data_IF_572352825184
#
_entry.id   IF_572352825184
#
_cell.length_a   1.000
_cell.length_b   1.000
_cell.length_c   1.000
_cell.angle_alpha   90.00
_cell.angle_beta   90.00
_cell.angle_gamma   90.00
#
_symmetry.space_group_name_H-M   'P 1'
#
loop_
_entity.id
_entity.type
_entity.pdbx_description
1 polymer ?
#
# COMPACT_ATOMS: atom_id res chain seq x y z
N UNK A 1 8.66 24.16 9.58
CA UNK A 1 9.88 24.16 8.98
C UNK A 1 10.34 23.31 8.09
N UNK A 2 10.95 23.12 6.73
CA UNK A 2 11.74 22.05 6.03
C UNK A 2 12.70 21.77 6.33
N UNK A 3 13.34 20.88 7.04
CA UNK A 3 14.41 20.52 7.37
C UNK A 3 15.41 20.58 6.08
N UNK A 4 14.82 20.45 4.89
CA UNK A 4 15.57 20.15 4.20
C UNK A 4 15.57 18.93 3.16
N UNK A 5 16.37 18.99 2.11
CA UNK A 5 16.00 17.41 1.00
C UNK A 5 17.12 16.25 1.53
N UNK A 6 16.88 15.18 1.38
CA UNK A 6 18.01 14.22 0.99
C UNK A 6 17.56 13.36 0.75
N UNK A 7 18.23 11.81 -0.06
CA UNK A 7 17.84 10.62 -0.53
C UNK A 7 18.49 9.78 0.16
N UNK A 8 17.91 8.62 0.47
CA UNK A 8 18.86 7.35 1.14
C UNK A 8 18.27 6.14 -0.04
N UNK A 9 19.21 5.51 0.25
CA UNK A 9 19.13 4.11 -0.71
C UNK A 9 18.77 2.79 0.21
N UNK A 10 18.16 1.92 -0.27
CA UNK A 10 17.78 0.57 0.51
C UNK A 10 18.58 0.25 1.68
N UNK A 11 18.70 0.19 2.66
CA UNK A 11 19.44 -0.51 3.47
C UNK A 11 20.81 0.86 4.37
N UNK A 12 20.75 2.05 3.71
CA UNK A 12 21.50 3.05 4.45
C UNK A 12 20.76 3.09 5.81
N UNK A 13 22.19 3.17 6.45
CA UNK A 13 22.06 3.13 8.46
C UNK A 13 22.82 4.55 8.62
N UNK A 14 23.59 4.89 7.97
CA UNK A 14 24.35 6.29 8.13
C UNK A 14 23.51 7.66 8.69
N UNK A 15 23.71 8.59 9.35
CA UNK A 15 23.06 9.84 10.40
C UNK A 15 23.16 10.44 9.17
N UNK A 16 21.89 11.05 8.80
CA UNK A 16 22.00 12.46 7.72
C UNK A 16 21.97 14.05 9.49
N UNK A 17 22.86 14.77 8.46
CA UNK A 17 22.75 15.90 9.71
C UNK A 17 22.18 17.16 8.35
N UNK A 18 21.69 18.10 9.22
CA UNK A 18 21.02 19.13 8.47
C UNK A 18 21.20 20.19 9.65
N UNK A 19 22.10 21.46 8.62
CA UNK A 19 22.12 22.45 9.09
C UNK A 19 20.79 23.64 8.93
N UNK A 20 20.04 23.47 10.53
CA UNK A 20 18.96 24.44 10.15
C UNK A 20 19.20 25.72 11.36
N UNK A 21 18.38 26.67 11.21
CA UNK A 21 18.05 27.44 11.73
C UNK A 21 17.35 27.20 13.25
N UNK A 22 18.61 28.01 14.34
CA UNK A 22 18.26 27.66 15.53
C UNK A 22 17.26 27.89 16.00
N UNK A 23 16.63 28.90 16.01
CA UNK A 23 15.39 29.36 16.49
C UNK A 23 14.47 27.67 16.23
N UNK A 24 14.32 27.73 14.94
CA UNK A 24 13.49 26.32 13.99
C UNK A 24 13.33 25.12 15.03
N UNK A 25 14.86 24.96 15.11
CA UNK A 25 15.08 23.79 16.17
C UNK A 25 14.79 23.75 17.46
N UNK A 26 14.88 24.43 17.96
CA UNK A 26 14.53 24.48 19.79
C UNK A 26 13.04 24.80 20.21
N UNK A 27 12.42 25.29 18.77
CA UNK A 27 11.16 25.47 18.98
C UNK A 27 10.05 24.46 18.30
N UNK A 28 10.92 23.40 17.59
CA UNK A 28 10.15 21.92 17.01
C UNK A 28 9.61 21.27 18.33
N UNK A 29 8.17 20.71 18.14
CA UNK A 29 7.86 19.86 18.92
C UNK A 29 7.86 18.25 18.22
N UNK A 30 8.08 18.19 16.94
CA UNK A 30 8.01 17.00 16.24
C UNK A 30 8.75 17.26 15.26
N UNK A 31 9.21 15.98 14.74
CA UNK A 31 9.98 15.98 13.33
C UNK A 31 9.23 14.70 12.29
N UNK A 32 9.05 15.23 11.53
CA UNK A 32 8.69 14.35 10.11
C UNK A 32 8.93 14.18 9.04
N UNK A 33 8.75 13.05 8.31
CA UNK A 33 9.65 12.72 7.34
C UNK A 33 8.61 12.15 6.02
N UNK A 34 8.96 13.29 4.98
CA UNK A 34 8.12 13.30 3.64
C UNK A 34 8.18 12.56 2.71
N UNK A 35 8.21 11.81 1.57
CA UNK A 35 8.58 11.83 0.38
C UNK A 35 8.18 13.34 -0.81
N UNK A 36 9.30 13.73 -1.18
CA UNK A 36 9.06 14.78 -2.13
C UNK A 36 8.85 14.48 -2.90
N UNK A 37 8.33 15.02 -4.15
CA UNK A 37 8.47 14.56 -5.76
C UNK A 37 10.17 14.84 -6.32
N UNK A 38 9.77 14.14 -7.33
CA UNK A 38 11.62 13.84 -7.98
C UNK A 38 11.44 15.67 -8.42
N UNK A 39 10.29 15.97 -8.92
CA UNK A 39 10.56 17.51 -10.35
C UNK A 39 9.11 18.39 -9.23
N UNK A 40 9.52 19.28 -9.99
CA UNK A 40 8.51 20.69 -9.55
C UNK A 40 8.87 20.83 -7.58
N UNK A 41 9.21 21.59 -7.98
CA UNK A 41 9.93 22.75 -6.23
C UNK A 41 8.70 23.22 -5.32
N UNK A 42 8.33 22.46 -5.18
CA UNK A 42 7.22 23.15 -3.80
C UNK A 42 8.28 23.76 -2.57
N UNK A 43 7.98 24.64 -2.22
CA UNK A 43 8.94 24.52 -0.58
C UNK A 43 8.26 24.34 0.38
N UNK A 44 6.91 23.78 0.51
CA UNK A 44 5.63 23.08 0.93
C UNK A 44 6.32 21.45 1.03
N UNK A 45 5.97 20.73 2.45
CA UNK A 45 6.17 19.46 2.06
C UNK A 45 5.17 18.56 1.64
N UNK A 46 5.19 17.60 0.99
CA UNK A 46 4.47 16.83 0.58
C UNK A 46 3.67 16.47 1.08
N UNK A 47 2.43 16.22 1.08
CA UNK A 47 1.23 15.33 2.18
C UNK A 47 1.66 13.62 2.18
N UNK A 48 2.43 13.23 1.49
CA UNK A 48 3.29 11.97 1.68
C UNK A 48 4.02 11.89 2.93
N UNK A 49 4.01 11.80 3.87
CA UNK A 49 4.30 11.31 5.40
C UNK A 49 4.65 10.55 5.86
N UNK A 50 5.94 9.63 5.76
CA UNK A 50 6.29 8.64 6.18
C UNK A 50 6.43 8.15 7.32
N UNK A 51 7.11 8.85 8.05
CA UNK A 51 7.75 8.74 9.40
C UNK A 51 7.77 9.87 10.66
N UNK A 52 6.98 10.04 11.46
CA UNK A 52 6.74 11.55 12.79
C UNK A 52 7.32 10.76 13.95
N UNK A 53 7.57 11.69 14.80
CA UNK A 53 7.54 11.81 15.88
C UNK A 53 7.88 12.60 16.96
N UNK A 54 7.43 12.99 18.03
CA UNK A 54 7.50 14.21 18.84
C UNK A 54 8.47 14.18 19.79
N UNK A 55 9.55 15.16 19.80
CA UNK A 55 10.50 15.28 20.64
C UNK A 55 9.96 15.28 22.25
N UNK A 56 11.06 14.14 23.20
CA UNK A 56 11.41 14.34 24.37
C UNK A 56 12.56 14.64 24.79
N UNK A 57 12.93 16.46 25.10
CA UNK A 57 13.90 16.50 25.00
C UNK A 57 14.29 16.78 23.45
N UNK A 58 15.79 16.48 23.62
CA UNK A 58 16.04 16.56 21.99
C UNK A 58 16.28 15.43 21.21
N UNK A 59 15.51 14.08 21.52
CA UNK A 59 15.34 13.45 20.80
C UNK A 59 13.96 12.73 20.42
N UNK A 60 13.53 12.45 18.83
CA UNK A 60 12.68 11.92 18.76
C UNK A 60 12.30 10.37 18.16
N UNK A 61 11.84 9.84 18.45
CA UNK A 61 11.90 8.42 17.67
C UNK A 61 10.57 8.31 16.70
N UNK A 62 11.21 8.14 15.39
CA UNK A 62 10.26 8.32 14.37
C UNK A 62 9.28 7.11 14.01
N UNK A 63 8.12 7.30 13.64
CA UNK A 63 7.67 5.67 13.83
C UNK A 63 6.45 6.35 12.45
N UNK A 64 6.32 4.98 11.51
CA UNK A 64 4.77 5.22 10.65
C UNK A 64 3.57 5.47 11.19
N UNK A 65 3.47 5.10 12.31
CA UNK A 65 2.64 5.09 13.60
C UNK A 65 1.96 6.39 13.65
N UNK A 66 3.05 7.24 14.04
CA UNK A 66 2.69 8.48 14.97
C UNK A 66 1.80 9.18 13.80
N UNK A 67 1.02 9.99 14.19
CA UNK A 67 -0.24 10.53 14.13
C UNK A 67 0.01 11.40 12.98
N UNK A 68 1.07 11.95 13.29
CA UNK A 68 1.73 13.46 11.74
C UNK A 68 2.34 12.34 10.25
N UNK A 69 2.23 11.01 10.69
CA UNK A 69 2.88 10.32 9.48
C UNK A 69 1.62 9.59 8.66
N UNK A 70 1.62 7.97 9.09
CA UNK A 70 -0.17 6.78 8.17
C UNK A 70 -0.58 7.25 9.86
N UNK A 71 -0.08 7.23 10.51
CA UNK A 71 -1.24 6.85 12.14
C UNK A 71 -1.95 5.74 12.70
N UNK A 72 -1.02 4.59 12.13
CA UNK A 72 -1.42 3.51 12.00
C UNK A 72 -0.03 2.29 11.91
N UNK A 73 0.17 1.40 12.78
CA UNK A 73 1.34 0.70 12.27
C UNK A 73 0.64 -1.14 11.74
N UNK A 74 -1.00 -0.93 10.99
CA UNK A 74 -1.62 -2.25 10.68
C UNK A 74 -1.56 -3.41 11.41
N UNK A 75 -1.23 -3.16 12.27
CA UNK A 75 -1.54 -4.48 13.72
C UNK A 75 -2.45 -5.41 13.27
N UNK A 76 -3.93 -4.37 13.11
CA UNK A 76 -5.40 -5.02 13.45
C UNK A 76 -5.59 -5.23 11.37
N UNK A 77 -5.26 -4.81 10.91
CA UNK A 77 -5.27 -5.18 9.32
C UNK A 77 -5.56 -6.56 8.84
N UNK A 78 -6.68 -6.91 8.60
CA UNK A 78 -6.97 -8.41 7.81
C UNK A 78 -7.75 -8.26 6.71
N UNK A 79 -7.71 -9.02 5.85
CA UNK A 79 -8.80 -9.32 4.57
C UNK A 79 -8.50 -11.00 4.24
N UNK A 80 -9.33 -11.69 3.52
CA UNK A 80 -9.46 -12.37 2.22
C UNK A 80 -9.13 -12.02 0.96
N UNK A 81 -9.56 -12.94 -0.29
CA UNK A 81 -9.95 -12.63 -1.51
C UNK A 81 -10.48 -14.31 -2.06
N UNK A 82 -10.95 -14.03 -3.33
CA UNK A 82 -11.02 -15.31 -3.72
C UNK A 82 -10.69 -15.03 -5.37
N UNK A 83 -10.87 -16.46 -6.01
CA UNK A 83 -10.41 -16.07 -7.56
C UNK A 83 -11.82 -16.62 -8.55
N UNK A 84 -12.10 -15.48 -9.31
CA UNK A 84 -13.49 -15.73 -9.81
C UNK A 84 -13.08 -14.35 -11.22
N UNK A 85 -13.56 -14.61 -12.07
CA UNK A 85 -13.32 -13.96 -13.98
C UNK A 85 -15.15 -13.21 -13.83
N UNK A 86 -15.46 -12.33 -12.61
CA UNK A 86 -16.85 -11.75 -13.19
C UNK A 86 -16.74 -10.92 -14.75
N UNK A 87 -15.71 -10.16 -15.20
CA UNK A 87 -15.83 -9.75 -16.44
C UNK A 87 -15.71 -11.04 -18.04
N UNK A 88 -15.72 -11.73 -17.66
CA UNK A 88 -16.16 -12.90 -18.89
C UNK A 88 -17.74 -13.62 -18.41
N UNK A 89 -18.08 -14.64 -18.85
CA UNK A 89 -19.07 -15.35 -18.64
C UNK A 89 -18.20 -17.07 -18.90
N UNK A 90 -16.89 -17.41 -19.30
CA UNK A 90 -16.33 -17.99 -18.88
C UNK A 90 -15.92 -18.82 -17.37
N UNK A 91 -16.34 -20.26 -17.40
CA UNK A 91 -16.23 -20.70 -16.12
C UNK A 91 -15.03 -21.12 -16.11
N UNK A 92 -14.20 -21.46 -16.81
CA UNK A 92 -12.98 -22.41 -16.90
C UNK A 92 -11.70 -21.32 -16.49
N UNK A 93 -12.09 -20.04 -16.73
CA UNK A 93 -10.58 -19.11 -16.45
C UNK A 93 -10.99 -18.46 -15.05
N UNK A 94 -11.28 -19.28 -14.22
CA UNK A 94 -11.64 -18.06 -12.89
C UNK A 94 -10.51 -18.03 -11.86
N UNK A 95 -9.20 -18.87 -12.48
CA UNK A 95 -7.94 -18.70 -11.89
C UNK A 95 -7.28 -17.38 -12.51
N UNK A 96 -7.78 -16.58 -13.46
CA UNK A 96 -7.24 -15.55 -13.93
C UNK A 96 -7.83 -14.33 -13.44
N UNK A 97 -7.99 -14.28 -12.41
CA UNK A 97 -8.99 -13.00 -11.72
C UNK A 97 -9.03 -13.23 -9.67
N UNK A 98 -8.71 -11.88 -9.67
CA UNK A 98 -9.15 -12.12 -7.88
C UNK A 98 -9.71 -11.11 -7.63
N UNK A 99 -10.24 -11.54 -6.67
CA UNK A 99 -11.30 -9.83 -5.95
C UNK A 99 -11.23 -9.85 -4.56
N UNK A 100 -11.46 -9.35 -4.20
CA UNK A 100 -11.32 -8.85 -2.28
C UNK A 100 -12.84 -8.42 -1.98
N UNK A 101 -13.31 -9.56 -1.70
CA UNK A 101 -14.82 -9.36 -1.24
C UNK A 101 -15.43 -11.19 -0.84
N UNK A 102 -16.55 -10.87 0.23
CA UNK A 102 -17.12 -11.96 0.24
C UNK A 102 -18.69 -11.94 -0.44
N UNK A 103 -18.32 -13.63 -1.30
CA UNK A 103 -19.26 -13.67 -2.14
C UNK A 103 -20.81 -14.09 -1.42
N UNK A 104 -21.70 -13.47 -2.01
CA UNK A 104 -23.39 -13.37 -1.71
C UNK A 104 -24.62 -12.92 -2.75
N UNK A 105 -25.64 -12.90 -2.25
CA UNK A 105 -26.39 -12.03 -3.07
C UNK A 105 -26.33 -10.84 -2.91
N UNK A 106 -25.71 -10.17 -2.28
CA UNK A 106 -25.23 -8.79 -1.57
C UNK A 106 -23.90 -8.81 -1.27
N UNK A 107 -22.32 -9.00 -2.07
CA UNK A 107 -21.59 -9.19 -1.44
C UNK A 107 -20.99 -7.54 -0.75
N UNK A 108 -20.01 -7.88 0.17
CA UNK A 108 -19.01 -7.51 1.17
C UNK A 108 -17.86 -7.06 1.08
N UNK A 109 -17.52 -6.20 1.37
CA UNK A 109 -15.92 -6.21 1.40
C UNK A 109 -14.87 -7.16 2.13
N UNK A 110 -14.24 -7.89 1.78
CA UNK A 110 -13.60 -8.72 2.71
C UNK A 110 -12.25 -8.37 3.05
N UNK A 111 -11.66 -7.02 3.25
CA UNK A 111 -10.65 -5.79 3.61
C UNK A 111 -11.15 -5.57 4.83
N UNK A 112 -10.64 -5.52 5.78
CA UNK A 112 -10.45 -4.73 6.87
C UNK A 112 -9.11 -4.08 7.18
N UNK A 113 -9.46 -2.21 6.48
CA UNK A 113 -7.65 -1.42 6.41
C UNK A 113 -8.23 -0.28 6.97
N UNK A 114 -7.20 0.26 8.05
CA UNK A 114 -7.37 1.48 8.34
C UNK A 114 -7.44 2.48 7.68
N UNK A 115 -7.84 3.42 7.79
CA UNK A 115 -8.07 4.81 6.59
C UNK A 115 -6.53 5.27 6.36
N UNK A 116 -6.20 5.60 5.50
CA UNK A 116 -5.20 6.57 5.37
C UNK A 116 -5.54 7.59 4.98
N UNK A 117 -3.99 8.70 5.54
CA UNK A 117 -4.18 9.80 5.10
C UNK A 117 -4.16 10.69 4.11
N UNK A 118 -4.54 11.64 3.40
CA UNK A 118 -4.24 12.27 2.26
C UNK A 118 -2.50 11.71 1.88
N UNK A 119 -2.76 11.70 0.69
CA UNK A 119 -0.80 11.42 -0.15
C UNK A 119 -0.89 9.89 0.28
N UNK A 120 -1.47 9.04 0.55
CA UNK A 120 -1.53 7.74 0.11
C UNK A 120 -2.76 6.79 -0.44
N UNK A 121 -2.43 5.38 -0.80
CA UNK A 121 -3.53 4.86 -1.43
C UNK A 121 -3.23 3.31 -1.18
N UNK A 122 -4.54 2.75 -1.05
CA UNK A 122 -3.70 1.09 -0.96
C UNK A 122 -3.63 0.67 -2.53
N UNK A 123 -2.78 -0.45 -2.70
CA UNK A 123 -3.00 -0.85 -4.03
C UNK A 123 -2.50 -2.49 -3.90
N UNK A 124 -3.55 -3.75 -4.65
CA UNK A 124 -3.41 -4.89 -4.53
C UNK A 124 -2.32 -5.13 -5.37
N UNK A 125 -2.09 -6.51 -5.46
CA UNK A 125 -0.27 -6.94 -6.15
C UNK A 125 -0.63 -8.42 -6.73
N UNK A 126 -0.37 -8.87 -7.88
CA UNK A 126 -0.38 -10.68 -7.54
C UNK A 126 1.39 -10.66 -8.24
N UNK A 127 1.88 -11.46 -7.61
CA UNK A 127 3.83 -11.25 -7.74
C UNK A 127 4.28 -12.75 -7.99
N UNK A 128 5.12 -12.50 -9.14
CA UNK A 128 5.81 -13.83 -9.16
C UNK A 128 7.57 -13.92 -9.40
N UNK A 129 8.02 -14.74 -10.25
CA UNK A 129 9.22 -14.45 -10.57
C UNK A 129 9.27 -13.54 -11.76
N UNK A 130 8.64 -13.27 -12.30
CA UNK A 130 8.29 -12.21 -13.24
C UNK A 130 8.34 -10.71 -13.23
N UNK A 131 7.31 -10.53 -12.02
CA UNK A 131 7.68 -9.24 -11.24
C UNK A 131 6.28 -9.28 -10.58
N UNK A 132 5.63 -7.98 -10.33
CA UNK A 132 4.96 -7.39 -9.56
C UNK A 132 3.88 -7.14 -10.80
N UNK A 133 2.45 -7.42 -10.57
CA UNK A 133 1.01 -6.94 -11.41
C UNK A 133 0.18 -6.35 -10.48
N UNK A 134 -0.48 -5.13 -10.99
CA UNK A 134 -1.25 -4.69 -10.36
C UNK A 134 -2.61 -5.55 -10.10
N UNK A 135 -3.11 -4.60 -9.00
CA UNK A 135 -4.71 -5.74 -8.73
C UNK A 135 -5.75 -4.59 -9.21
N UNK A 136 -5.48 -3.35 -9.08
CA UNK A 136 -6.10 -1.42 -9.25
C UNK A 136 -5.22 -1.08 -7.66
N UNK A 137 -5.76 0.35 -7.88
CA UNK A 137 -5.36 1.29 -6.38
C UNK A 137 -6.93 1.25 -5.99
N UNK A 138 -6.68 2.06 -4.47
CA UNK A 138 -8.15 1.66 -4.14
C UNK A 138 -8.15 2.66 -2.78
N UNK A 139 -8.96 3.76 -2.53
CA UNK A 139 -9.19 4.32 -1.40
C UNK A 139 -9.53 3.77 -0.04
N UNK A 140 -10.94 2.81 -0.41
CA UNK A 140 -12.03 2.13 0.25
C UNK A 140 -11.84 0.35 -0.14
N UNK A 141 -11.67 -0.21 0.91
CA UNK A 141 -12.52 -1.63 0.41
C UNK A 141 -13.60 -2.17 -0.12
N UNK A 142 -14.50 -0.84 0.24
CA UNK A 142 -15.64 -1.23 0.27
C UNK A 142 -15.91 -0.84 -1.29
N UNK A 143 -15.16 -0.47 -2.12
CA UNK A 143 -15.65 0.35 -3.54
C UNK A 143 -14.60 -0.09 -4.94
N UNK A 144 -15.83 0.13 -5.77
CA UNK A 144 -14.01 -0.26 -6.95
C UNK A 144 -12.30 0.22 -6.79
N UNK A 145 -11.66 -0.29 -7.57
CA UNK A 145 -10.90 0.30 -7.92
C UNK A 145 -10.44 1.83 -8.69
N UNK A 146 -9.31 2.33 -8.48
CA UNK A 146 -9.66 3.53 -9.28
C UNK A 146 -9.37 3.77 -10.72
N UNK A 147 -8.94 2.53 -11.22
CA UNK A 147 -9.17 2.05 -12.35
C UNK A 147 -10.01 1.33 -13.01
N UNK A 148 -10.78 1.21 -12.30
CA UNK A 148 -12.45 0.13 -12.38
C UNK A 148 -12.20 -0.86 -13.00
N UNK A 149 -12.20 -1.78 -13.70
CA UNK A 149 -11.97 -2.98 -14.14
C UNK A 149 -10.54 -3.30 -14.44
N UNK A 150 -10.02 -2.50 -14.77
CA UNK A 150 -8.84 -2.37 -15.27
C UNK A 150 -8.35 -2.71 -16.60
N UNK A 151 -7.39 -2.89 -17.52
CA UNK A 151 -6.86 -2.92 -18.92
C UNK A 151 -7.44 -4.23 -19.35
N UNK A 152 -7.29 -5.52 -18.04
CA UNK A 152 -6.75 -6.65 -18.91
C UNK A 152 -8.45 -7.56 -18.33
N UNK A 153 -9.44 -6.51 -17.89
CA UNK A 153 -10.50 -7.47 -17.82
C UNK A 153 -11.49 -7.77 -19.45
N UNK A 154 -12.42 -9.13 -19.26
CA UNK A 154 -13.34 -8.95 -19.97
C UNK A 154 -14.17 -8.10 -20.63
N UNK A 155 -15.38 -8.16 -21.50
CA UNK A 155 -16.15 -7.47 -21.71
C UNK A 155 -17.37 -6.77 -20.29
N UNK A 156 -17.61 -7.74 -19.51
CA UNK A 156 -18.86 -7.76 -18.60
C UNK A 156 -17.81 -7.19 -17.30
N UNK A 157 -19.65 -6.60 -17.20
CA UNK A 157 -19.12 -5.39 -15.68
C UNK A 157 -18.22 -6.49 -14.44
N UNK A 158 -17.83 -5.84 -13.66
CA UNK A 158 -17.11 -5.90 -12.67
C UNK A 158 -17.46 -5.99 -10.94
N UNK A 159 -17.45 -6.66 -9.93
CA UNK A 159 -18.07 -6.10 -8.50
C UNK A 159 -17.33 -4.95 -8.15
N UNK A 160 -17.97 -3.69 -7.47
CA UNK A 160 -17.56 -2.48 -7.05
C UNK A 160 -16.81 -3.06 -5.66
N UNK A 161 -15.81 -3.30 -5.51
CA UNK A 161 -14.80 -4.13 -4.31
C UNK A 161 -13.24 -4.00 -5.70
N UNK A 162 -12.18 -3.82 -4.63
CA UNK A 162 -11.02 -3.97 -5.43
C UNK A 162 -10.39 -5.62 -6.07
N UNK A 163 -10.04 -5.30 -6.81
CA UNK A 163 -10.10 -6.49 -7.95
C UNK A 163 -9.46 -6.56 -9.38
N UNK A 164 -9.31 -7.78 -10.25
CA UNK A 164 -8.99 -7.47 -11.15
C UNK A 164 -8.90 -8.88 -11.73
N UNK A 165 -9.24 -8.48 -13.44
CA UNK A 165 -9.62 -10.26 -13.92
C UNK A 165 -8.15 -9.81 -15.09
N UNK A 166 -7.56 -10.95 -15.50
CA UNK A 166 -6.26 -10.83 -16.51
C UNK A 166 -7.10 -11.85 -17.25
N UNK A 167 -7.87 -11.05 -18.73
CA UNK A 167 -8.37 -12.23 -19.51
C UNK A 167 -7.25 -11.95 -20.82
N UNK A 168 -7.30 -10.72 -20.71
CA UNK A 168 -5.95 -10.23 -22.34
C UNK A 168 -5.29 -9.02 -21.88
N UNK A 169 -4.04 -10.01 -21.72
CA UNK A 169 -3.42 -11.25 -21.65
C UNK A 169 -3.77 -12.36 -20.98
N UNK A 170 -3.99 -13.24 -20.75
CA UNK A 170 -4.64 -14.59 -19.73
C UNK A 170 -3.36 -14.61 -18.91
N UNK A 171 -3.88 -14.41 -17.28
CA UNK A 171 -2.58 -14.76 -16.50
C UNK A 171 -3.19 -16.12 -15.75
N UNK A 172 -2.73 -16.95 -15.52
CA UNK A 172 -3.00 -17.88 -14.52
C UNK A 172 -2.65 -17.45 -13.15
N UNK A 173 -3.21 -17.06 -11.87
CA UNK A 173 -2.91 -16.85 -10.83
C UNK A 173 -2.41 -18.01 -9.87
N UNK A 174 -3.01 -19.33 -10.15
CA UNK A 174 -2.14 -20.26 -9.64
C UNK A 174 -0.60 -21.03 -9.92
N UNK A 175 0.12 -20.08 -11.02
CA UNK A 175 1.24 -20.84 -11.24
C UNK A 175 2.13 -19.77 -10.49
N UNK A 176 2.44 -20.02 -8.99
CA UNK A 176 3.36 -19.59 -8.23
C UNK A 176 3.06 -18.35 -7.64
N UNK A 177 1.97 -17.35 -8.32
CA UNK A 177 2.02 -16.48 -7.98
C UNK A 177 1.08 -16.12 -6.45
N UNK A 178 1.94 -14.87 -5.73
CA UNK A 178 1.27 -14.13 -4.32
C UNK A 178 0.68 -13.38 -4.31
N UNK A 179 -0.42 -12.91 -3.36
CA UNK A 179 -1.32 -12.05 -3.58
C UNK A 179 -0.84 -10.78 -2.51
N UNK A 180 -0.56 -9.30 -2.67
CA UNK A 180 -0.58 -8.42 -1.84
C UNK A 180 -0.95 -7.35 -1.68
N UNK A 181 -1.58 -6.94 -0.06
CA UNK A 181 -1.90 -5.03 -0.52
C UNK A 181 -0.52 -4.62 0.18
N UNK A 182 -0.65 -3.41 -0.45
CA UNK A 182 0.63 -2.25 -0.06
C UNK A 182 -0.21 -0.70 -0.03
N UNK A 183 0.25 -0.55 0.71
CA UNK A 183 0.36 1.12 0.90
C UNK A 183 1.28 2.23 -0.21
N UNK A 184 0.68 2.67 -1.27
CA UNK A 184 1.64 3.23 -2.27
C UNK A 184 1.62 4.95 -2.07
N UNK A 185 2.47 5.46 -2.08
CA UNK A 185 2.40 7.46 -2.11
C UNK A 185 1.28 7.31 -3.21
N UNK A 186 0.95 8.60 -3.19
CA UNK A 186 -0.03 9.73 -4.33
C UNK A 186 0.65 10.51 -4.26
N UNK A 187 1.31 11.41 -5.39
CA UNK A 187 1.25 10.49 -6.59
C UNK A 187 2.62 9.62 -6.38
N UNK A 188 1.96 8.27 -6.97
CA UNK A 188 3.17 7.34 -7.25
C UNK A 188 3.74 7.28 -8.35
N UNK A 189 5.34 7.60 -8.62
CA UNK A 189 6.19 7.36 -9.36
C UNK A 189 6.70 5.94 -9.75
N UNK A 190 6.76 5.15 -9.01
CA UNK A 190 7.07 3.87 -9.09
C UNK A 190 6.35 2.83 -9.65
N UNK A 191 7.05 1.87 -10.38
CA UNK A 191 6.24 0.43 -11.31
C UNK A 191 6.23 -0.41 -10.24
N UNK A 192 6.67 -0.36 -8.91
CA UNK A 192 7.29 -1.16 -8.22
C UNK A 192 6.37 -1.49 -7.06
N UNK A 193 6.55 -2.47 -6.23
CA UNK A 193 5.45 -1.88 -4.92
C UNK A 193 5.82 -1.29 -3.81
N UNK A 194 5.76 -0.28 -3.23
CA UNK A 194 5.69 0.30 -2.21
C UNK A 194 6.45 -0.88 -0.80
N UNK A 195 7.19 -0.23 0.24
CA UNK A 195 7.98 -1.28 1.15
C UNK A 195 6.62 -1.58 2.22
N UNK A 196 5.68 -0.71 2.49
CA UNK A 196 4.93 -0.81 3.45
C UNK A 196 3.40 -2.09 3.06
N UNK A 197 3.49 -3.31 3.29
CA UNK A 197 2.61 -4.18 3.15
C UNK A 197 1.97 -5.13 3.86
N UNK A 198 0.92 -4.61 4.26
CA UNK A 198 0.56 -4.83 5.98
C UNK A 198 -0.05 -6.16 5.44
N UNK A 199 -0.35 -6.99 4.60
CA UNK A 199 -1.72 -8.20 3.86
C UNK A 199 -0.62 -8.99 2.92
N UNK A 200 -0.07 -10.60 2.95
CA UNK A 200 0.54 -11.02 2.01
C UNK A 200 -0.41 -12.30 1.77
N UNK A 201 -0.99 -12.99 0.81
CA UNK A 201 -0.21 -14.34 0.51
C UNK A 201 0.64 -14.92 -0.41
N UNK A 202 1.03 -16.07 0.41
CA UNK A 202 2.16 -16.86 -0.40
C UNK A 202 2.27 -18.45 -0.39
N UNK A 203 1.82 -18.95 -1.34
CA UNK A 203 1.67 -18.85 -2.85
C UNK A 203 -0.16 -18.74 -2.64
N UNK A 204 -0.82 -17.77 -3.63
CA UNK A 204 -2.27 -18.21 -4.14
C UNK A 204 -2.17 -19.65 -4.29
N UNK A 205 -3.46 -20.81 -3.53
CA UNK A 205 -3.67 -21.74 -4.08
C UNK A 205 -5.25 -21.87 -4.59
N UNK A 206 -4.87 -22.58 -5.67
CA UNK A 206 -5.95 -22.81 -6.53
C UNK A 206 -7.50 -22.83 -6.12
N UNK A 207 -7.80 -23.09 -4.74
CA UNK A 207 -9.26 -22.72 -4.22
C UNK A 207 -10.08 -21.58 -5.18
N UNK A 208 -10.95 -22.08 -5.51
CA UNK A 208 -12.21 -20.73 -6.87
C UNK A 208 -13.39 -20.35 -5.39
N UNK A 209 -14.20 -19.37 -5.85
CA UNK A 209 -14.88 -18.51 -5.30
C UNK A 209 -15.88 -19.94 -5.20
N UNK A 210 -16.58 -20.11 -4.27
CA UNK A 210 -17.31 -18.74 -3.54
C UNK A 210 -15.85 -19.06 -2.36
N UNK A 211 -14.48 -20.46 -2.33
CA UNK A 211 -13.75 -20.66 -0.86
C UNK A 211 -13.08 -19.29 -1.32
N UNK A 212 -12.93 -18.43 -0.02
CA UNK A 212 -11.80 -17.07 0.51
C UNK A 212 -10.47 -17.72 0.90
N UNK A 213 -9.55 -17.31 0.55
CA UNK A 213 -8.25 -17.72 0.60
C UNK A 213 -7.75 -16.19 1.50
N UNK A 214 -7.12 -16.39 2.61
CA UNK A 214 -6.63 -15.77 4.12
C UNK A 214 -5.55 -14.80 3.23
N UNK A 215 -5.05 -13.56 3.78
CA UNK A 215 -4.42 -12.78 3.75
C UNK A 215 -3.61 -12.56 5.54
N UNK A 216 -2.31 -12.81 5.32
CA UNK A 216 -1.60 -13.36 6.08
C UNK A 216 -1.44 -11.61 6.72
N UNK A 217 -1.08 -11.49 8.25
CA UNK A 217 -1.25 -9.47 8.31
C UNK A 217 0.70 -9.58 8.91
N UNK A 218 1.45 -8.88 7.94
CA UNK A 218 2.56 -8.57 8.14
C UNK A 218 2.75 -7.20 8.93
N UNK A 219 1.92 -6.43 9.28
CA UNK A 219 1.89 -4.74 9.62
C UNK A 219 3.05 -4.39 10.34
N UNK A 220 2.98 -5.17 11.99
CA UNK A 220 3.72 -4.74 12.30
C UNK A 220 5.38 -5.22 12.15
N UNK A 221 5.50 -6.19 10.82
CA UNK A 221 6.51 -6.76 11.12
C UNK A 221 7.91 -6.00 10.29
N UNK A 222 7.50 -5.21 9.33
CA UNK A 222 8.51 -4.76 8.35
C UNK A 222 8.29 -2.87 8.09
N UNK A 223 7.83 -2.32 9.37
CA UNK A 223 7.59 -1.19 9.00
C UNK A 223 8.97 0.17 9.20
N UNK A 224 9.15 0.93 7.94
CA UNK A 224 10.41 1.58 8.60
C UNK A 224 10.47 2.06 9.83
N UNK A 225 11.74 3.09 10.33
CA UNK A 225 11.45 3.41 11.48
C UNK A 225 12.71 4.14 11.36
N UNK A 226 12.86 5.00 12.62
CA UNK A 226 14.45 5.70 13.17
C UNK A 226 14.68 6.90 14.01
N UNK A 227 14.97 7.63 14.10
CA UNK A 227 15.62 8.96 15.32
C UNK A 227 15.75 9.91 15.22
N UNK A 228 15.39 11.10 15.49
CA UNK A 228 15.94 12.38 15.07
C UNK A 228 16.40 12.97 16.14
N UNK A 229 17.51 13.73 16.44
CA UNK A 229 18.13 14.58 17.73
C UNK A 229 18.50 16.22 17.06
N UNK A 230 18.23 16.45 17.73
CA UNK A 230 18.14 18.24 17.93
C UNK A 230 20.46 18.33 18.36
N UNK A 231 21.04 19.18 17.74
CA UNK A 231 22.02 19.07 18.26
C UNK A 231 22.52 20.96 18.33
#
# INVERSE_FOLDING_TARGET
VSGGRFSVTEGQTNDITLDLDQAAVDGADSYIITIEPAVGDDPAPSSVHVLGGDFAGDSAQLTVSHSGALGTDFADASGSFILATPSTAVADDNHNGIWFLVPGETPTASLELPALPTGWVYEGWVVDGSGPVSTGRFSSPSAAALDGAGATAGPEATPPFPGQDYIDPALDLTDGFSAVITVEPEPDTSAAPYNIKPLITMPISGALAPTAQSLDNQGSLILPGGSAVKL
#
